data_IF_113479030421
#
_entry.id   IF_113479030421
#
_cell.length_a   1.000
_cell.length_b   1.000
_cell.length_c   1.000
_cell.angle_alpha   90.00
_cell.angle_beta   90.00
_cell.angle_gamma   90.00
#
_symmetry.space_group_name_H-M   'P 1'
#
loop_
_entity.id
_entity.type
_entity.pdbx_description
1 polymer ?
#
# COMPACT_ATOMS: atom_id res chain seq x y z
N UNK A 1 30.92 -17.85 -35.25
CA UNK A 1 31.69 -17.06 -33.76
C UNK A 1 30.33 -15.53 -34.01
N UNK A 2 29.27 -15.46 -33.13
CA UNK A 2 28.51 -15.01 -32.90
C UNK A 2 29.23 -13.66 -32.31
N UNK A 3 29.19 -12.21 -32.81
CA UNK A 3 29.75 -11.11 -32.46
C UNK A 3 29.56 -10.58 -31.45
N UNK A 4 30.93 -10.11 -30.65
CA UNK A 4 31.02 -9.81 -29.13
C UNK A 4 30.17 -8.72 -29.03
N UNK A 5 29.35 -7.93 -29.95
CA UNK A 5 29.08 -6.91 -29.75
C UNK A 5 27.43 -6.72 -29.40
N UNK A 6 26.81 -8.30 -30.13
CA UNK A 6 25.63 -8.77 -30.20
C UNK A 6 25.37 -8.90 -28.33
N UNK A 7 26.24 -9.40 -27.92
CA UNK A 7 25.61 -9.72 -26.69
C UNK A 7 25.42 -8.36 -25.24
N UNK A 8 26.14 -7.43 -25.92
CA UNK A 8 26.66 -6.19 -25.40
C UNK A 8 25.39 -5.39 -25.30
N UNK A 9 24.37 -5.74 -26.87
CA UNK A 9 23.42 -4.91 -26.78
C UNK A 9 22.40 -5.67 -25.98
N UNK A 10 22.30 -6.70 -26.28
CA UNK A 10 21.08 -7.02 -24.89
C UNK A 10 21.18 -7.13 -23.54
N UNK A 11 22.29 -7.09 -23.15
CA UNK A 11 22.64 -6.50 -21.82
C UNK A 11 22.17 -5.21 -21.72
N UNK A 12 22.45 -4.38 -22.13
CA UNK A 12 22.49 -2.57 -22.21
C UNK A 12 20.77 -2.58 -22.43
N UNK A 13 19.87 -3.48 -23.39
CA UNK A 13 18.30 -3.76 -23.26
C UNK A 13 17.62 -3.99 -22.45
N UNK A 14 18.43 -5.09 -21.44
CA UNK A 14 17.55 -6.07 -20.05
C UNK A 14 18.04 -4.53 -19.21
N UNK A 15 18.82 -3.43 -19.14
CA UNK A 15 19.14 -2.97 -17.86
C UNK A 15 18.07 -1.61 -18.47
N UNK A 16 17.27 -1.29 -19.31
CA UNK A 16 16.32 -0.26 -19.61
C UNK A 16 14.85 -0.59 -19.27
N UNK A 17 14.44 -2.32 -19.78
CA UNK A 17 13.29 -2.68 -19.58
C UNK A 17 13.05 -3.18 -18.51
N UNK A 18 13.66 -3.15 -17.11
CA UNK A 18 13.04 -3.82 -16.00
C UNK A 18 12.70 -2.36 -15.42
N UNK A 19 11.07 -1.91 -15.70
CA UNK A 19 10.32 -1.30 -14.76
C UNK A 19 10.49 -1.78 -13.12
N UNK A 20 11.39 -0.79 -12.68
CA UNK A 20 12.13 -1.03 -11.60
C UNK A 20 10.32 -0.60 -10.64
N UNK A 21 9.55 -1.31 -10.21
CA UNK A 21 8.26 -1.01 -9.39
C UNK A 21 8.66 -0.83 -8.13
N UNK A 22 9.05 0.15 -7.70
CA UNK A 22 9.64 0.27 -6.40
C UNK A 22 8.52 0.73 -5.35
N UNK A 23 7.73 -0.50 -4.90
CA UNK A 23 6.42 0.01 -3.84
C UNK A 23 7.00 0.96 -2.73
N UNK A 24 7.07 1.62 -1.83
CA UNK A 24 6.96 1.95 -0.70
C UNK A 24 6.27 1.99 0.25
N UNK A 25 6.54 1.23 0.94
CA UNK A 25 6.12 0.55 2.22
C UNK A 25 5.51 2.09 3.37
N UNK A 26 4.53 1.82 3.82
CA UNK A 26 3.91 3.27 4.70
C UNK A 26 3.87 2.52 5.92
N UNK A 27 4.42 3.34 6.96
CA UNK A 27 4.45 2.67 8.38
C UNK A 27 3.21 2.90 8.77
N UNK A 28 2.67 2.04 9.21
CA UNK A 28 1.24 2.15 9.94
C UNK A 28 1.55 2.42 11.84
N UNK A 29 0.49 2.98 12.20
CA UNK A 29 0.52 2.89 13.77
C UNK A 29 -0.98 3.30 13.93
N UNK A 30 -1.31 2.28 15.19
CA UNK A 30 -2.72 2.00 15.65
C UNK A 30 -3.13 0.43 16.64
N UNK A 31 -4.15 0.67 17.24
CA UNK A 31 -4.36 -1.02 17.94
C UNK A 31 -5.76 -1.33 16.90
N UNK A 32 -4.80 -2.96 16.64
CA UNK A 32 -5.94 -3.85 16.15
C UNK A 32 -6.21 -4.82 17.22
N UNK A 33 -6.94 -5.47 18.02
CA UNK A 33 -7.43 -5.83 18.37
C UNK A 33 -7.59 -7.21 18.09
N UNK A 34 -7.06 -8.33 17.69
CA UNK A 34 -7.18 -10.02 16.96
C UNK A 34 -8.39 -10.41 18.27
N UNK A 35 -9.18 -11.42 17.56
CA UNK A 35 -10.19 -11.76 18.22
C UNK A 35 -9.45 -13.16 19.09
N UNK A 36 -8.04 -13.41 18.90
CA UNK A 36 -7.28 -14.10 19.76
C UNK A 36 -6.07 -13.52 20.15
N UNK A 37 -6.00 -13.58 21.41
CA UNK A 37 -4.49 -12.74 22.05
C UNK A 37 -3.00 -13.72 21.33
N UNK A 38 -2.40 -12.51 19.91
CA UNK A 38 -1.07 -12.71 19.83
C UNK A 38 -0.41 -12.41 20.99
N UNK A 39 0.77 -13.03 20.93
CA UNK A 39 2.24 -12.05 21.78
C UNK A 39 2.64 -10.77 21.43
N UNK A 40 2.80 -11.12 19.81
CA UNK A 40 2.75 -9.90 19.32
C UNK A 40 2.01 -9.31 18.61
N UNK A 41 1.82 -7.48 18.90
CA UNK A 41 0.54 -6.96 18.46
C UNK A 41 1.32 -6.59 16.84
N UNK A 42 1.22 -7.27 15.74
CA UNK A 42 1.91 -6.86 14.29
C UNK A 42 0.40 -6.66 14.19
N UNK A 43 0.05 -5.93 12.99
CA UNK A 43 -0.84 -5.32 12.35
C UNK A 43 -1.46 -5.84 11.33
N UNK A 44 -2.29 -6.36 10.90
CA UNK A 44 -3.19 -7.73 9.96
C UNK A 44 -2.81 -6.58 8.51
N UNK A 45 -2.62 -5.34 8.58
CA UNK A 45 -2.73 -4.69 7.03
C UNK A 45 -1.41 -3.96 7.27
N UNK A 46 -0.92 -4.65 5.98
CA UNK A 46 0.14 -3.45 5.27
C UNK A 46 0.11 -2.56 3.96
N UNK A 47 0.57 -1.80 3.74
CA UNK A 47 0.65 -0.18 2.88
C UNK A 47 1.35 -0.26 2.08
N UNK A 48 1.37 -0.11 1.08
CA UNK A 48 1.55 0.70 -0.03
C UNK A 48 1.92 1.71 -0.82
N UNK A 49 2.43 2.93 -1.02
CA UNK A 49 2.65 3.35 -2.01
C UNK A 49 2.98 3.23 -3.61
N UNK A 50 2.72 2.79 -4.60
CA UNK A 50 2.73 2.60 -5.97
C UNK A 50 3.58 3.48 -6.50
N UNK A 51 4.68 3.05 -7.59
CA UNK A 51 5.49 4.08 -7.72
C UNK A 51 5.17 5.60 -8.33
N UNK A 52 4.27 5.27 -8.92
CA UNK A 52 3.29 6.90 -10.18
C UNK A 52 2.52 7.74 -8.78
N UNK A 53 3.08 6.68 -7.23
CA UNK A 53 2.27 8.02 -6.48
C UNK A 53 0.45 8.28 -6.82
N UNK A 54 -0.13 7.61 -7.13
CA UNK A 54 -1.54 7.51 -7.50
C UNK A 54 -2.39 6.79 -6.94
N UNK A 55 -1.89 5.24 -6.58
CA UNK A 55 -2.14 4.34 -6.50
C UNK A 55 -2.05 3.69 -4.70
N UNK A 56 -2.34 3.11 -4.44
CA UNK A 56 -2.07 2.24 -3.09
C UNK A 56 -2.13 0.82 -2.75
N UNK A 57 -1.71 -0.21 -2.82
CA UNK A 57 -1.57 -1.49 -2.26
C UNK A 57 -1.88 -1.63 -1.18
N UNK A 58 -3.11 -2.52 -0.44
CA UNK A 58 -3.38 -2.80 1.35
C UNK A 58 -3.01 -4.80 0.57
N UNK A 59 -2.07 -4.90 1.44
CA UNK A 59 -2.04 -6.15 1.70
C UNK A 59 -2.95 -6.80 3.30
N UNK A 60 -3.66 -7.79 3.24
CA UNK A 60 -4.35 -8.40 4.32
C UNK A 60 -3.58 -9.75 4.81
N UNK A 61 -2.54 -9.84 6.07
CA UNK A 61 -2.12 -10.76 6.58
C UNK A 61 -3.26 -12.27 7.36
N UNK A 62 -4.66 -11.59 7.53
CA UNK A 62 -5.30 -12.39 8.03
C UNK A 62 -6.55 -11.77 7.36
N UNK A 63 -7.86 -12.74 7.52
CA UNK A 63 -9.36 -12.41 7.41
C UNK A 63 -9.87 -11.47 8.75
N UNK A 64 -9.80 -9.89 8.29
CA UNK A 64 -10.28 -9.46 9.47
C UNK A 64 -12.15 -8.58 9.62
N UNK A 65 -12.27 -8.83 8.58
CA UNK A 65 -13.89 -8.88 8.17
C UNK A 65 -14.19 -7.39 7.09
N UNK A 66 -15.11 -6.52 7.29
CA UNK A 66 -15.06 -5.30 6.26
C UNK A 66 -14.37 -4.57 7.33
N UNK A 67 -13.39 -3.88 6.27
CA UNK A 67 -12.85 -2.74 6.49
C UNK A 67 -13.01 -1.35 5.93
N UNK A 68 -12.84 -0.67 6.56
CA UNK A 68 -13.40 0.99 5.92
C UNK A 68 -12.03 2.07 5.55
N UNK A 69 -11.47 1.85 4.30
CA UNK A 69 -10.49 2.63 3.67
C UNK A 69 -10.73 4.00 3.66
N UNK A 70 -10.34 5.04 4.30
CA UNK A 70 -10.16 6.19 4.13
C UNK A 70 -9.04 7.57 3.79
N UNK A 71 -8.73 7.54 2.75
CA UNK A 71 -7.08 8.68 2.45
C UNK A 71 -8.07 10.13 2.53
N UNK A 72 -7.23 10.84 4.06
CA UNK A 72 -7.36 12.37 3.78
C UNK A 72 -6.33 12.78 3.21
N UNK A 73 -6.60 14.71 2.81
CA UNK A 73 -5.73 15.31 2.57
C UNK A 73 -5.31 16.14 3.86
N UNK A 74 -3.99 17.04 3.43
CA UNK A 74 -3.11 17.78 4.75
C UNK A 74 -4.23 18.66 5.28
N UNK A 75 -5.04 18.65 5.05
CA UNK A 75 -6.49 19.73 5.13
C UNK A 75 -7.16 19.06 5.88
N UNK A 76 -7.47 17.49 5.79
CA UNK A 76 -8.28 16.65 6.80
C UNK A 76 -9.45 16.50 5.97
N UNK A 77 -10.14 16.88 4.90
CA UNK A 77 -10.64 16.38 4.17
C UNK A 77 -10.99 14.78 3.24
N UNK A 78 -11.71 14.05 3.61
CA UNK A 78 -11.55 13.26 3.03
C UNK A 78 -11.69 13.05 1.33
N UNK A 79 -10.57 12.10 0.76
CA UNK A 79 -9.88 12.52 -0.78
C UNK A 79 -10.72 11.29 -1.18
N UNK A 80 -10.80 10.10 -0.72
CA UNK A 80 -11.19 8.74 -0.77
C UNK A 80 -11.87 7.75 0.36
N UNK A 81 -12.76 7.25 -0.04
CA UNK A 81 -13.07 6.35 0.93
C UNK A 81 -13.72 5.22 -0.19
N UNK A 82 -13.76 3.54 0.89
CA UNK A 82 -13.87 2.82 0.13
C UNK A 82 -14.06 1.60 1.23
N UNK A 83 -14.94 0.40 1.35
CA UNK A 83 -15.80 -0.51 1.99
C UNK A 83 -14.72 -1.77 1.28
N UNK A 84 -13.52 -2.35 2.22
CA UNK A 84 -13.06 -3.97 1.57
C UNK A 84 -13.06 -4.62 2.20
N UNK A 85 -14.04 -5.49 1.81
CA UNK A 85 -14.28 -7.16 2.60
C UNK A 85 -12.91 -8.31 2.60
N UNK A 86 -12.43 -8.63 3.42
CA UNK A 86 -10.93 -8.90 3.48
C UNK A 86 -11.51 -10.42 3.45
N UNK A 87 -12.74 -11.10 3.60
CA UNK A 87 -12.53 -12.40 3.65
C UNK A 87 -12.91 -12.71 2.11
N UNK A 88 -13.15 -12.01 1.18
CA UNK A 88 -13.08 -12.41 0.04
C UNK A 88 -11.58 -12.09 -0.99
N UNK A 89 -11.10 -11.12 -0.44
CA UNK A 89 -9.57 -10.82 -1.17
C UNK A 89 -8.46 -10.68 0.51
N UNK A 90 -7.05 -11.27 -0.41
CA UNK A 90 -6.27 -10.98 0.57
C UNK A 90 -5.51 -9.71 0.04
N UNK A 91 -5.68 -9.07 -0.80
CA UNK A 91 -5.10 -7.62 -1.01
C UNK A 91 -6.06 -6.78 -1.98
N UNK A 92 -5.40 -5.62 -2.10
CA UNK A 92 -6.57 -4.57 -2.70
C UNK A 92 -5.93 -3.53 -3.59
N UNK A 93 -5.84 -2.77 -4.89
CA UNK A 93 -4.93 -1.43 -5.01
C UNK A 93 -6.57 -0.84 -4.77
N UNK A 94 -6.17 0.46 -4.11
CA UNK A 94 -7.03 1.40 -4.37
C UNK A 94 -6.17 2.91 -5.02
N UNK A 95 -6.61 2.94 -6.46
CA UNK A 95 -6.41 3.43 -7.26
C UNK A 95 -7.34 5.59 -6.65
N UNK A 96 -6.38 6.40 -6.48
CA UNK A 96 -6.58 7.61 -6.31
C UNK A 96 -6.93 8.66 -6.99
N UNK A 97 -7.98 9.55 -6.76
CA UNK A 97 -8.19 10.60 -7.70
C UNK A 97 -6.60 11.67 -8.26
N UNK A 98 -6.23 11.39 -7.26
CA UNK A 98 -4.89 12.83 -7.57
C UNK A 98 -3.84 12.01 -6.44
N UNK A 99 -2.98 12.36 -7.14
CA UNK A 99 -1.51 11.55 -6.25
C UNK A 99 -1.12 11.99 -4.87
N UNK A 100 -0.77 11.23 -4.09
CA UNK A 100 -0.40 11.57 -2.94
C UNK A 100 0.62 12.56 -2.78
N UNK A 101 0.28 13.32 -2.07
CA UNK A 101 0.82 14.74 -1.36
C UNK A 101 1.26 14.71 -0.08
N UNK A 102 2.21 15.71 0.32
CA UNK A 102 2.43 15.92 1.75
C UNK A 102 1.42 15.84 2.88
N UNK A 103 1.27 15.19 3.74
CA UNK A 103 0.68 15.64 4.89
C UNK A 103 -0.71 14.35 4.60
N UNK A 104 -1.01 13.41 3.46
CA UNK A 104 -2.02 13.09 3.23
C UNK A 104 -1.99 11.62 4.32
N UNK A 105 -2.92 11.30 4.86
CA UNK A 105 -2.74 10.36 5.66
C UNK A 105 -4.04 9.41 5.15
N UNK A 106 -3.64 7.96 5.48
CA UNK A 106 -4.76 6.98 5.04
C UNK A 106 -5.19 6.22 6.66
N UNK A 107 -6.34 5.98 6.63
CA UNK A 107 -6.82 5.28 7.86
C UNK A 107 -7.84 4.01 7.08
N UNK A 108 -7.39 2.94 8.19
CA UNK A 108 -8.25 1.81 8.00
C UNK A 108 -8.71 1.51 9.42
N UNK A 109 -10.03 1.05 9.30
CA UNK A 109 -10.74 0.89 10.47
C UNK A 109 -11.74 0.13 10.20
N UNK A 110 -12.23 -0.94 11.31
CA UNK A 110 -13.59 -2.17 11.36
C UNK A 110 -14.99 -1.59 12.05
N UNK A 111 -14.52 0.03 12.54
CA UNK A 111 -15.22 0.66 13.57
C UNK A 111 -14.85 0.00 15.13
N UNK A 112 -14.31 -0.93 15.32
CA UNK A 112 -13.74 -1.16 16.80
C UNK A 112 -12.23 -0.82 16.66
N UNK A 113 -11.69 -1.60 14.96
CA UNK A 113 -10.03 -1.36 15.16
C UNK A 113 -9.88 -0.03 14.30
N UNK A 114 -9.16 0.55 15.03
CA UNK A 114 -7.63 1.89 13.72
C UNK A 114 -6.22 1.79 13.00
N UNK A 115 -5.99 1.74 12.25
CA UNK A 115 -4.56 1.76 11.80
C UNK A 115 -4.59 3.03 10.77
N UNK A 116 -3.26 3.90 11.14
CA UNK A 116 -3.04 5.27 10.22
C UNK A 116 -1.72 5.54 9.84
N UNK A 117 -1.35 5.78 8.75
CA UNK A 117 -0.14 6.38 8.42
C UNK A 117 -0.30 7.34 7.74
N UNK A 118 1.01 7.57 7.55
CA UNK A 118 1.19 9.17 6.56
C UNK A 118 2.09 8.77 5.32
N UNK A 119 1.23 8.60 4.29
CA UNK A 119 1.67 8.71 2.74
C UNK A 119 2.60 9.63 2.43
N UNK A 120 3.34 10.31 3.48
CA UNK A 120 4.01 11.20 2.36
C UNK A 120 5.40 11.25 3.21
N UNK A 121 5.94 10.67 4.06
CA UNK A 121 6.68 10.85 5.41
C UNK A 121 7.71 9.35 5.08
N UNK A 122 8.90 10.14 3.64
CA UNK A 122 10.26 9.29 3.19
C UNK A 122 11.00 9.62 3.74
#
# INVERSE_FOLDING_TARGET
MMSKNKLSCIVLALLVTLPSFAKKKVPLSGVWREQYKSIIVKLPIQVWVEDNNDSLLLEFSSYIGTVEVIVTNSTGNVIYKQSVDTNSTSSTIIALNEKVKQGDVIYITDGNNIASGNLSNY
#
